data_IF_615264588292
#
_entry.id   IF_615264588292
#
_cell.length_a   1.000
_cell.length_b   1.000
_cell.length_c   1.000
_cell.angle_alpha   90.00
_cell.angle_beta   90.00
_cell.angle_gamma   90.00
#
_symmetry.space_group_name_H-M   'P 1'
#
loop_
_entity.id
_entity.type
_entity.pdbx_description
1 polymer ?
#
# COMPACT_ATOMS: atom_id res chain seq x y z
N UNK A 1 -13.01 4.83 -6.79
CA UNK A 1 -14.12 3.97 -7.18
C UNK A 1 -15.06 4.44 -7.89
N UNK A 2 -15.39 5.38 -7.23
CA UNK A 2 -17.10 5.84 -7.63
C UNK A 2 -17.06 7.03 -8.83
N UNK A 3 -16.07 7.39 -9.17
CA UNK A 3 -15.82 8.34 -10.28
C UNK A 3 -15.98 7.42 -11.89
N UNK A 4 -15.52 6.65 -11.58
CA UNK A 4 -14.92 5.77 -13.19
C UNK A 4 -16.29 5.16 -13.50
N UNK A 5 -17.01 4.45 -12.28
CA UNK A 5 -18.57 3.55 -12.67
C UNK A 5 -19.46 4.96 -13.06
N UNK A 6 -19.57 6.20 -12.25
CA UNK A 6 -20.15 7.22 -12.67
C UNK A 6 -19.68 7.78 -14.13
N UNK A 7 -18.54 8.02 -14.92
CA UNK A 7 -18.04 8.71 -16.16
C UNK A 7 -18.45 7.11 -16.69
N UNK A 8 -18.51 5.93 -16.81
CA UNK A 8 -19.05 5.22 -17.09
C UNK A 8 -20.70 5.19 -17.86
N UNK A 9 -21.20 5.44 -16.89
CA UNK A 9 -22.74 5.12 -16.77
C UNK A 9 -23.59 6.04 -17.68
N UNK A 10 -22.57 7.63 -17.53
CA UNK A 10 -22.92 9.11 -18.40
C UNK A 10 -22.72 8.70 -20.17
N UNK A 11 -21.05 7.66 -20.81
CA UNK A 11 -20.82 7.31 -21.35
C UNK A 11 -21.76 6.71 -22.11
N UNK A 12 -22.64 5.60 -21.16
CA UNK A 12 -23.58 4.55 -21.77
C UNK A 12 -25.27 5.38 -21.82
N UNK A 13 -25.28 5.82 -20.98
CA UNK A 13 -26.46 6.49 -21.37
C UNK A 13 -26.47 7.65 -22.70
N UNK A 14 -25.09 8.40 -22.85
CA UNK A 14 -24.90 9.30 -24.07
C UNK A 14 -25.07 8.49 -25.32
N UNK A 15 -24.41 7.53 -24.99
CA UNK A 15 -24.66 6.44 -25.98
C UNK A 15 -26.27 5.76 -26.70
N UNK A 16 -26.96 5.38 -25.64
CA UNK A 16 -28.05 5.23 -25.78
C UNK A 16 -29.08 6.21 -26.25
N UNK A 17 -28.93 7.36 -26.17
CA UNK A 17 -29.70 8.63 -26.38
C UNK A 17 -29.33 8.96 -27.88
N UNK A 18 -27.81 8.78 -28.31
CA UNK A 18 -27.71 8.98 -29.50
C UNK A 18 -27.91 7.89 -30.48
N UNK A 19 -28.28 6.52 -30.19
CA UNK A 19 -28.55 5.46 -30.69
C UNK A 19 -30.18 5.80 -30.70
N UNK A 20 -31.36 5.90 -29.80
CA UNK A 20 -32.31 6.79 -30.29
C UNK A 20 -32.39 7.47 -31.13
N UNK A 21 -31.71 8.37 -31.20
CA UNK A 21 -31.98 9.64 -31.88
C UNK A 21 -32.33 9.14 -33.34
N UNK A 22 -30.83 8.18 -33.81
CA UNK A 22 -30.93 8.06 -34.84
C UNK A 22 -32.13 6.90 -35.72
N UNK A 23 -32.29 5.92 -34.84
CA UNK A 23 -33.46 5.31 -34.63
C UNK A 23 -34.67 6.03 -35.25
N UNK A 24 -35.27 7.14 -34.31
CA UNK A 24 -36.47 7.79 -34.59
C UNK A 24 -36.32 8.58 -36.15
N UNK A 25 -34.58 9.18 -35.95
CA UNK A 25 -34.46 9.88 -37.19
C UNK A 25 -34.65 8.66 -39.07
N UNK A 26 -34.59 7.67 -39.07
CA UNK A 26 -34.56 6.77 -39.94
C UNK A 26 -35.40 6.07 -39.76
N UNK A 27 -36.68 5.74 -38.73
CA UNK A 27 -37.66 5.36 -38.89
C UNK A 27 -39.17 7.07 -39.86
N UNK A 28 -38.45 7.93 -38.85
CA UNK A 28 -39.34 9.35 -39.58
C UNK A 28 -39.31 9.15 -41.35
N UNK A 29 -37.84 9.06 -41.74
CA UNK A 29 -37.54 9.18 -43.07
C UNK A 29 -37.95 8.27 -43.69
N UNK A 30 -38.28 6.98 -43.07
CA UNK A 30 -38.76 5.93 -43.64
C UNK A 30 -40.52 6.01 -43.68
N UNK A 31 -41.15 6.56 -42.48
CA UNK A 31 -42.65 7.14 -42.86
C UNK A 31 -42.94 8.29 -43.70
N UNK A 32 -42.03 9.42 -43.89
CA UNK A 32 -42.00 10.21 -45.11
C UNK A 32 -41.77 9.62 -46.46
N UNK A 33 -41.06 8.78 -46.55
CA UNK A 33 -40.68 8.43 -47.96
C UNK A 33 -42.34 7.32 -48.40
N UNK A 34 -42.66 6.84 -47.12
CA UNK A 34 -43.88 5.84 -47.56
C UNK A 34 -45.31 6.62 -47.45
N UNK A 35 -45.06 8.31 -47.25
CA UNK A 35 -46.45 8.62 -47.35
C UNK A 35 -46.06 9.71 -48.89
N UNK A 36 -45.34 9.94 -49.37
CA UNK A 36 -45.29 10.41 -50.02
C UNK A 36 -45.02 9.51 -51.28
N UNK A 37 -46.19 8.98 -52.05
CA UNK A 37 -46.21 8.35 -53.48
C UNK A 37 -46.10 8.76 -54.47
N UNK A 38 -45.76 7.80 -55.25
CA UNK A 38 -44.64 8.95 -56.66
C UNK A 38 -45.52 9.43 -57.49
N UNK A 39 -47.30 9.53 -57.29
CA UNK A 39 -48.04 9.61 -58.23
C UNK A 39 -48.74 11.27 -58.62
N UNK A 40 -47.69 11.76 -56.94
CA UNK A 40 -48.10 13.47 -57.11
C UNK A 40 -47.96 14.54 -57.58
N UNK A 41 -46.25 14.15 -59.09
CA UNK A 41 -45.68 15.78 -59.00
C UNK A 41 -45.53 15.35 -60.59
N UNK A 42 -46.65 14.39 -61.40
CA UNK A 42 -46.53 14.98 -62.56
C UNK A 42 -47.70 15.57 -63.75
N UNK A 43 -47.93 16.74 -63.10
CA UNK A 43 -48.82 17.76 -63.64
C UNK A 43 -48.66 17.45 -65.28
N UNK A 44 -48.84 16.50 -66.11
CA UNK A 44 -49.08 16.49 -67.91
C UNK A 44 -50.01 17.57 -68.04
N UNK A 45 -49.41 18.31 -68.94
CA UNK A 45 -50.81 19.25 -69.58
C UNK A 45 -50.45 18.85 -70.79
N UNK A 46 -51.16 18.07 -71.45
CA UNK A 46 -51.51 17.57 -73.22
C UNK A 46 -52.41 18.51 -73.82
N UNK A 47 -51.87 18.63 -74.87
CA UNK A 47 -52.70 19.53 -75.93
C UNK A 47 -53.32 18.79 -77.24
N UNK A 48 -54.29 18.94 -77.29
CA UNK A 48 -54.51 18.17 -78.26
C UNK A 48 -55.34 18.98 -79.48
N UNK A 49 -55.01 18.42 -80.66
CA UNK A 49 -55.82 19.45 -82.43
C UNK A 49 -56.28 18.45 -83.24
N UNK A 50 -57.69 18.41 -83.57
CA UNK A 50 -58.11 17.58 -84.57
C UNK A 50 -58.32 17.77 -86.10
N UNK A 51 -57.85 17.12 -87.50
CA UNK A 51 -57.70 17.30 -88.62
C UNK A 51 -59.06 16.35 -89.04
N UNK A 52 -59.63 15.81 -90.08
CA UNK A 52 -60.83 15.29 -90.87
C UNK A 52 -60.35 15.37 -92.43
N UNK A 53 -60.54 13.93 -92.68
CA UNK A 53 -60.15 13.75 -94.21
C UNK A 53 -61.67 13.28 -94.40
N UNK A 54 -61.98 13.36 -95.89
CA UNK A 54 -63.03 13.18 -96.85
C UNK A 54 -63.58 11.44 -96.65
N UNK A 55 -62.85 10.92 -96.14
CA UNK A 55 -63.12 9.52 -95.86
C UNK A 55 -63.44 8.68 -94.74
N UNK A 56 -63.78 10.26 -93.66
CA UNK A 56 -64.37 9.82 -92.25
C UNK A 56 -63.71 9.50 -91.49
N UNK A 57 -61.86 9.61 -91.78
CA UNK A 57 -61.01 9.69 -90.37
C UNK A 57 -60.58 10.89 -89.80
N UNK A 58 -60.58 10.50 -88.48
CA UNK A 58 -59.78 12.11 -87.89
C UNK A 58 -58.65 11.39 -87.43
N UNK A 59 -57.56 12.44 -88.24
CA UNK A 59 -56.80 11.97 -87.33
C UNK A 59 -55.93 13.24 -86.35
N UNK A 60 -55.47 13.15 -84.83
CA UNK A 60 -55.46 13.94 -83.55
C UNK A 60 -53.79 13.29 -83.41
N UNK A 61 -52.63 14.30 -83.15
CA UNK A 61 -51.38 14.22 -82.46
C UNK A 61 -51.24 14.73 -82.01
N UNK A 62 -50.73 14.70 -80.80
CA UNK A 62 -49.94 14.78 -79.48
C UNK A 62 -48.67 14.73 -78.95
N UNK A 63 -48.04 16.18 -79.14
CA UNK A 63 -46.36 15.94 -78.35
C UNK A 63 -46.97 16.57 -76.92
N UNK A 64 -45.77 15.38 -76.01
CA UNK A 64 -45.43 16.01 -75.24
C UNK A 64 -43.71 15.91 -74.51
N UNK A 65 -43.52 16.99 -74.22
CA UNK A 65 -42.10 17.11 -73.73
C UNK A 65 -41.34 16.87 -71.96
N UNK A 66 -40.98 15.97 -71.72
CA UNK A 66 -40.69 15.41 -70.36
C UNK A 66 -38.62 16.51 -69.81
N UNK A 67 -38.92 17.22 -69.00
CA UNK A 67 -37.39 17.62 -68.43
C UNK A 67 -36.91 16.63 -66.99
N UNK A 68 -35.66 16.43 -67.20
CA UNK A 68 -34.30 15.57 -65.98
C UNK A 68 -34.19 16.30 -65.44
N UNK A 69 -34.36 16.44 -64.11
CA UNK A 69 -32.80 16.21 -63.26
C UNK A 69 -32.40 15.99 -61.60
N UNK A 70 -31.62 15.72 -60.99
CA UNK A 70 -30.90 14.47 -61.18
C UNK A 70 -30.80 13.70 -59.43
N UNK A 71 -30.32 12.25 -59.28
CA UNK A 71 -30.19 11.50 -58.68
C UNK A 71 -29.34 11.32 -57.45
N UNK A 72 -28.28 12.10 -57.65
CA UNK A 72 -26.99 11.64 -57.34
C UNK A 72 -26.49 12.54 -55.89
N UNK A 73 -27.06 13.43 -55.25
CA UNK A 73 -26.12 14.05 -54.10
C UNK A 73 -27.10 13.48 -52.69
N UNK A 74 -27.90 13.21 -52.56
CA UNK A 74 -29.17 12.26 -51.59
C UNK A 74 -28.16 11.28 -51.19
N UNK A 75 -27.54 10.49 -51.84
CA UNK A 75 -26.54 8.75 -51.37
C UNK A 75 -25.24 9.29 -50.62
N UNK A 76 -25.14 10.25 -50.83
CA UNK A 76 -23.66 10.90 -49.83
C UNK A 76 -24.03 11.03 -48.65
N UNK A 77 -24.90 11.75 -48.43
CA UNK A 77 -25.13 12.31 -46.84
C UNK A 77 -25.58 11.09 -46.07
N UNK A 78 -26.26 9.88 -46.59
CA UNK A 78 -26.44 8.81 -45.89
C UNK A 78 -25.58 7.91 -45.39
N UNK A 79 -24.19 7.95 -46.31
CA UNK A 79 -23.42 7.47 -46.05
C UNK A 79 -22.21 7.60 -44.94
N UNK A 80 -22.17 8.89 -44.71
CA UNK A 80 -21.25 9.48 -43.59
C UNK A 80 -21.41 9.50 -42.31
N UNK A 81 -23.31 9.32 -41.85
CA UNK A 81 -23.33 9.31 -40.91
C UNK A 81 -23.38 7.52 -40.23
N UNK A 82 -23.94 6.75 -40.96
CA UNK A 82 -23.80 5.23 -40.70
C UNK A 82 -22.89 4.72 -40.72
N UNK A 83 -21.08 5.49 -41.42
CA UNK A 83 -20.16 5.08 -40.99
C UNK A 83 -19.20 5.19 -39.89
N UNK A 84 -19.45 6.07 -39.11
CA UNK A 84 -19.43 6.84 -37.83
C UNK A 84 -19.59 5.77 -36.67
N UNK A 85 -20.88 5.20 -36.43
CA UNK A 85 -21.57 4.82 -35.69
C UNK A 85 -21.15 3.05 -35.53
N UNK A 86 -20.81 3.10 -36.93
CA UNK A 86 -20.18 1.58 -37.10
C UNK A 86 -19.28 1.50 -36.60
N UNK A 87 -18.40 2.55 -37.40
CA UNK A 87 -16.40 2.19 -36.57
C UNK A 87 -16.33 2.88 -35.52
N UNK A 88 -17.04 3.34 -34.36
CA UNK A 88 -16.78 3.40 -32.96
C UNK A 88 -17.83 1.72 -32.60
N UNK A 89 -18.91 1.20 -33.27
CA UNK A 89 -18.86 -0.07 -32.31
C UNK A 89 -17.97 -1.27 -32.99
N UNK A 90 -17.56 -1.09 -34.05
CA UNK A 90 -16.61 -2.11 -34.18
C UNK A 90 -15.09 -1.42 -33.53
N UNK A 91 -14.70 -0.40 -33.03
CA UNK A 91 -13.97 -0.02 -32.21
C UNK A 91 -14.02 -0.53 -30.91
N UNK A 92 -15.03 -0.37 -30.31
CA UNK A 92 -15.53 -0.94 -28.95
C UNK A 92 -15.54 -2.20 -28.77
N UNK A 93 -15.85 -2.95 -29.87
CA UNK A 93 -15.80 -4.60 -29.87
C UNK A 93 -14.60 -5.10 -30.14
N UNK A 94 -14.07 -4.48 -30.67
CA UNK A 94 -12.56 -4.59 -31.64
C UNK A 94 -11.46 -4.49 -29.50
N UNK A 95 -11.93 -3.43 -29.07
CA UNK A 95 -11.26 -3.43 -28.03
C UNK A 95 -11.86 -4.23 -26.64
N UNK A 96 -13.47 -4.54 -26.67
CA UNK A 96 -13.95 -5.83 -25.88
C UNK A 96 -13.39 -7.27 -26.25
N UNK A 97 -13.18 -7.24 -27.56
CA UNK A 97 -12.65 -8.90 -27.98
C UNK A 97 -10.87 -8.51 -27.49
N UNK A 98 -10.07 -7.63 -27.54
CA UNK A 98 -8.71 -7.32 -27.12
C UNK A 98 -8.79 -7.53 -25.85
N UNK A 99 -9.18 -6.25 -24.63
CA UNK A 99 -9.48 -6.93 -23.62
C UNK A 99 -9.99 -8.47 -22.84
N UNK A 100 -10.68 -9.42 -23.70
CA UNK A 100 -11.30 -10.43 -23.45
C UNK A 100 -10.10 -11.63 -24.06
N UNK A 101 -9.13 -11.19 -24.73
CA UNK A 101 -8.21 -11.80 -24.95
C UNK A 101 -7.37 -11.63 -24.12
N UNK A 102 -6.88 -10.25 -23.72
CA UNK A 102 -5.92 -10.07 -23.02
C UNK A 102 -5.91 -10.65 -21.44
N UNK A 103 -7.15 -10.68 -20.75
CA UNK A 103 -7.98 -11.33 -20.20
C UNK A 103 -7.75 -12.84 -19.65
N UNK A 104 -8.13 -13.29 -20.72
CA UNK A 104 -7.95 -14.78 -20.90
C UNK A 104 -6.68 -15.63 -21.01
N UNK A 105 -5.52 -14.65 -21.54
CA UNK A 105 -4.07 -15.04 -21.69
C UNK A 105 -3.51 -14.56 -20.69
N UNK A 106 -3.69 -13.99 -19.69
CA UNK A 106 -3.25 -13.30 -18.57
C UNK A 106 -3.99 -14.55 -17.53
N UNK A 107 -5.47 -15.11 -17.45
CA UNK A 107 -5.54 -16.44 -16.39
C UNK A 107 -4.86 -17.76 -17.17
N UNK A 108 -4.24 -18.20 -17.90
CA UNK A 108 -3.83 -18.97 -18.37
C UNK A 108 -2.32 -18.93 -17.93
N UNK A 109 -1.66 -17.91 -18.01
CA UNK A 109 -0.06 -17.97 -18.16
C UNK A 109 0.24 -17.84 -16.41
N UNK A 110 -0.90 -16.93 -15.60
CA UNK A 110 -1.07 -16.86 -14.36
C UNK A 110 -1.30 -18.40 -13.54
N UNK A 111 -2.33 -18.82 -14.36
CA UNK A 111 -2.59 -20.34 -13.60
C UNK A 111 -1.72 -21.33 -13.79
N UNK A 112 -0.53 -21.51 -15.22
CA UNK A 112 0.20 -22.37 -15.27
C UNK A 112 1.57 -21.81 -14.45
N UNK A 113 1.85 -20.36 -13.93
CA UNK A 113 2.74 -19.91 -13.06
C UNK A 113 2.33 -20.46 -11.65
N UNK A 114 0.99 -20.58 -11.15
CA UNK A 114 0.56 -20.84 -9.73
C UNK A 114 0.87 -22.54 -10.10
N UNK A 115 0.39 -23.01 -10.76
CA UNK A 115 0.63 -24.51 -11.11
C UNK A 115 1.98 -25.09 -10.80
N UNK A 116 2.77 -24.17 -11.06
CA UNK A 116 4.65 -24.47 -10.94
C UNK A 116 4.84 -23.98 -9.98
N UNK A 117 4.59 -22.84 -8.97
CA UNK A 117 4.43 -22.70 -7.59
C UNK A 117 4.02 -23.61 -6.60
N UNK A 118 2.86 -24.13 -7.70
CA UNK A 118 2.26 -25.35 -5.95
C UNK A 118 2.91 -26.78 -6.09
N UNK A 119 4.22 -26.75 -7.14
CA UNK A 119 4.77 -28.22 -7.47
C UNK A 119 5.56 -29.06 -6.42
N UNK A 120 5.47 -30.03 -6.42
CA UNK A 120 5.90 -30.97 -5.50
C UNK A 120 8.13 -30.84 -5.63
N UNK A 121 8.44 -30.85 -6.57
CA UNK A 121 9.19 -30.36 -7.01
C UNK A 121 9.99 -28.76 -6.68
N UNK A 122 10.96 -28.56 -6.25
CA UNK A 122 11.67 -27.40 -5.57
C UNK A 122 12.08 -26.82 -7.11
N UNK A 123 12.61 -27.58 -8.23
CA UNK A 123 13.16 -26.70 -9.35
C UNK A 123 11.90 -25.97 -9.87
N UNK A 124 10.84 -27.26 -10.21
CA UNK A 124 9.47 -26.94 -10.70
C UNK A 124 9.19 -25.20 -10.19
N UNK A 125 8.86 -25.54 -8.36
CA UNK A 125 8.94 -24.24 -7.96
C UNK A 125 9.42 -22.80 -7.86
N UNK A 126 10.52 -22.95 -7.94
CA UNK A 126 11.40 -21.77 -8.75
C UNK A 126 11.26 -21.02 -10.40
N UNK A 127 11.19 -22.23 -11.08
CA UNK A 127 10.20 -21.96 -12.39
C UNK A 127 9.32 -21.20 -12.19
N UNK A 128 8.23 -21.50 -11.24
CA UNK A 128 6.89 -20.62 -11.24
C UNK A 128 7.26 -19.52 -10.65
N UNK A 129 8.41 -19.32 -9.47
CA UNK A 129 8.29 -17.75 -8.73
C UNK A 129 9.20 -17.13 -10.52
N UNK A 130 9.76 -17.17 -11.20
CA UNK A 130 10.37 -16.73 -12.24
C UNK A 130 8.94 -16.23 -13.45
N UNK A 131 7.96 -17.01 -13.67
CA UNK A 131 7.34 -17.08 -14.00
C UNK A 131 6.37 -16.47 -13.62
N UNK A 132 5.74 -16.18 -12.90
CA UNK A 132 4.79 -15.74 -12.08
C UNK A 132 5.59 -14.18 -11.78
N UNK A 133 6.74 -13.29 -11.87
CA UNK A 133 7.12 -12.70 -11.82
C UNK A 133 7.19 -12.13 -13.20
N UNK A 134 7.26 -13.03 -14.14
CA UNK A 134 7.25 -12.94 -15.75
C UNK A 134 5.96 -12.19 -16.21
N UNK A 135 4.66 -12.54 -15.48
CA UNK A 135 3.31 -12.18 -15.78
C UNK A 135 3.26 -11.35 -15.21
N UNK A 136 3.49 -10.94 -13.78
CA UNK A 136 3.60 -9.55 -13.18
C UNK A 136 4.36 -8.63 -14.06
N UNK A 137 5.52 -8.25 -14.64
CA UNK A 137 6.16 -7.47 -15.38
C UNK A 137 6.04 -7.02 -16.82
N UNK A 138 4.92 -8.47 -17.53
CA UNK A 138 4.30 -8.06 -18.63
C UNK A 138 2.89 -7.47 -18.87
N UNK A 139 2.29 -7.12 -18.01
CA UNK A 139 1.22 -6.75 -17.69
C UNK A 139 1.05 -5.04 -17.20
N UNK A 140 0.46 -4.18 -17.56
CA UNK A 140 0.23 -3.01 -17.10
C UNK A 140 -0.44 -2.53 -15.99
N UNK A 141 -1.79 -3.30 -16.03
CA UNK A 141 -2.58 -3.62 -15.60
C UNK A 141 -2.44 -3.89 -13.71
N UNK A 142 -2.52 -2.90 -12.70
CA UNK A 142 -2.64 -2.61 -11.67
C UNK A 142 -3.08 -3.87 -10.75
N UNK A 143 -4.32 -4.96 -11.46
CA UNK A 143 -4.89 -5.43 -10.63
C UNK A 143 -4.53 -6.90 -10.58
N UNK A 144 -4.27 -7.12 -11.93
CA UNK A 144 -3.72 -8.47 -12.52
C UNK A 144 -2.08 -8.14 -12.25
N UNK A 145 -1.24 -7.79 -12.01
CA UNK A 145 0.20 -7.40 -11.09
C UNK A 145 0.07 -7.91 -9.60
N UNK A 146 -1.24 -6.93 -8.88
CA UNK A 146 -1.54 -7.36 -7.21
C UNK A 146 -1.90 -8.68 -7.34
N UNK A 147 -2.36 -9.63 -8.05
CA UNK A 147 -2.71 -10.94 -7.69
C UNK A 147 -1.30 -11.82 -7.91
N UNK A 148 -0.55 -11.62 -8.94
CA UNK A 148 0.65 -11.78 -8.43
C UNK A 148 1.50 -11.68 -7.56
N UNK A 149 1.40 -10.56 -7.13
CA UNK A 149 2.44 -10.22 -6.09
C UNK A 149 1.47 -10.77 -5.00
N UNK A 150 0.19 -10.78 -4.93
CA UNK A 150 -0.42 -11.44 -3.90
C UNK A 150 -0.16 -12.80 -3.39
N UNK A 151 -0.12 -13.69 -4.53
CA UNK A 151 0.25 -15.25 -4.60
C UNK A 151 1.98 -15.45 -4.26
N UNK A 152 2.41 -14.77 -4.37
CA UNK A 152 3.91 -14.32 -4.11
C UNK A 152 3.85 -13.90 -2.43
N UNK A 153 3.57 -13.69 -2.11
CA UNK A 153 3.36 -12.91 -0.77
C UNK A 153 2.52 -14.14 0.31
N UNK A 154 1.46 -14.49 -0.23
CA UNK A 154 0.84 -15.84 -0.20
C UNK A 154 1.66 -16.69 -0.02
N UNK A 155 2.70 -17.74 -0.75
CA UNK A 155 3.92 -18.13 -0.47
C UNK A 155 4.63 -18.10 0.68
N UNK A 156 4.73 -17.24 0.54
CA UNK A 156 6.10 -16.84 2.34
C UNK A 156 4.55 -16.54 3.47
N UNK A 157 3.53 -16.56 3.08
CA UNK A 157 2.69 -16.91 4.51
C UNK A 157 2.76 -18.11 5.24
N UNK A 158 2.80 -19.16 4.26
CA UNK A 158 2.77 -20.23 4.19
C UNK A 158 3.53 -21.27 5.52
N UNK A 159 2.94 -21.64 6.20
CA UNK A 159 3.56 -22.65 7.40
C UNK A 159 5.31 -22.73 7.05
N UNK A 160 6.38 -22.57 7.39
CA UNK A 160 7.49 -23.19 7.55
C UNK A 160 8.35 -23.06 8.27
N UNK A 161 8.73 -24.21 8.65
CA UNK A 161 9.85 -24.35 9.72
C UNK A 161 11.36 -25.19 9.09
N UNK A 162 12.16 -24.22 9.04
CA UNK A 162 13.95 -24.51 8.88
C UNK A 162 14.56 -25.71 9.42
N UNK A 163 13.98 -26.03 10.67
CA UNK A 163 14.12 -27.20 11.34
C UNK A 163 13.70 -28.95 10.87
N UNK A 164 12.91 -28.50 10.42
CA UNK A 164 12.34 -29.65 9.36
C UNK A 164 13.17 -29.65 7.94
N UNK A 165 14.33 -29.43 7.65
CA UNK A 165 15.05 -29.83 6.52
C UNK A 165 15.55 -30.88 6.30
N UNK A 166 15.28 -31.65 7.49
CA UNK A 166 15.73 -33.03 7.81
C UNK A 166 15.20 -33.73 6.49
N UNK A 167 16.02 -34.85 5.69
CA UNK A 167 15.08 -35.07 4.48
C UNK A 167 14.32 -36.23 4.25
N UNK A 168 13.64 -36.34 5.79
CA UNK A 168 13.03 -37.48 5.90
C UNK A 168 11.64 -37.51 6.56
N UNK A 169 11.19 -36.09 6.68
CA UNK A 169 10.18 -35.69 7.33
C UNK A 169 9.02 -34.76 6.60
N UNK A 170 8.82 -35.93 5.45
CA UNK A 170 7.62 -35.27 4.54
C UNK A 170 6.13 -35.00 5.16
N UNK A 171 5.94 -35.20 6.39
CA UNK A 171 4.41 -35.12 6.97
C UNK A 171 4.59 -35.00 8.94
N UNK A 172 4.28 -33.28 8.54
CA UNK A 172 3.44 -33.13 10.33
C UNK A 172 2.34 -33.69 10.81
N UNK A 173 2.07 -34.25 11.36
CA UNK A 173 0.50 -34.67 11.94
C UNK A 173 0.08 -34.05 13.11
N UNK A 174 -0.44 -32.99 13.12
CA UNK A 174 -0.87 -32.21 14.10
C UNK A 174 -1.60 -33.27 14.91
N UNK A 175 -2.13 -33.52 15.77
CA UNK A 175 -3.29 -34.25 16.91
C UNK A 175 -3.67 -32.93 17.87
N UNK A 176 -4.81 -32.21 17.81
CA UNK A 176 -5.64 -31.45 18.69
C UNK A 176 -5.96 -32.30 19.57
N UNK A 177 -5.63 -32.34 21.00
CA UNK A 177 -6.31 -32.62 21.64
C UNK A 177 -7.99 -32.00 22.52
N UNK A 178 -9.15 -32.96 22.30
CA UNK A 178 -10.22 -32.11 22.53
C UNK A 178 -10.04 -31.08 23.25
N UNK A 179 -10.61 -29.96 23.10
CA UNK A 179 -11.14 -28.88 24.37
C UNK A 179 -12.18 -29.85 25.13
N UNK A 180 -12.64 -30.13 25.93
CA UNK A 180 -13.52 -30.21 26.92
C UNK A 180 -14.87 -28.89 27.03
N UNK A 181 -15.74 -29.36 27.16
CA UNK A 181 -16.91 -30.43 26.64
C UNK A 181 -17.87 -30.62 25.28
N UNK A 182 -17.19 -30.66 24.02
CA UNK A 182 -18.18 -31.94 23.40
C UNK A 182 -16.99 -31.51 22.25
N UNK A 183 -17.72 -33.12 21.77
CA UNK A 183 -17.52 -33.58 20.13
C UNK A 183 -15.92 -34.34 20.21
N UNK A 184 -16.40 -35.62 19.57
CA UNK A 184 -15.26 -36.70 19.61
C UNK A 184 -14.59 -36.32 17.94
N UNK A 185 -14.48 -35.60 17.31
CA UNK A 185 -13.74 -35.56 16.24
C UNK A 185 -12.24 -35.19 16.48
N UNK A 186 -11.25 -35.84 16.65
CA UNK A 186 -9.83 -35.54 16.45
C UNK A 186 -9.75 -34.76 14.91
N UNK A 187 -9.60 -33.21 15.60
CA UNK A 187 -8.64 -32.60 13.87
C UNK A 187 -7.50 -32.98 13.46
N UNK A 188 -7.20 -33.70 12.97
CA UNK A 188 -6.05 -34.04 12.34
C UNK A 188 -5.96 -33.09 11.02
N UNK A 189 -4.88 -32.43 11.57
CA UNK A 189 -4.31 -31.63 10.53
C UNK A 189 -2.78 -32.24 9.95
N UNK A 190 -3.12 -32.87 8.54
CA UNK A 190 -1.58 -33.07 7.85
C UNK A 190 -1.05 -32.20 7.34
N UNK A 191 0.37 -31.76 7.44
CA UNK A 191 0.94 -30.58 6.81
C UNK A 191 1.91 -31.33 6.23
N UNK A 192 2.33 -31.02 4.56
CA UNK A 192 3.23 -31.89 3.84
C UNK A 192 4.47 -30.87 3.75
N UNK A 193 5.30 -30.89 4.62
CA UNK A 193 6.45 -30.73 4.57
C UNK A 193 7.01 -30.60 2.63
N UNK A 194 7.59 -29.19 2.45
CA UNK A 194 7.94 -29.27 1.15
C UNK A 194 9.64 -28.90 1.04
N UNK A 195 9.87 -30.04 0.78
CA UNK A 195 11.75 -30.13 1.14
C UNK A 195 12.40 -29.21 0.07
N UNK A 196 13.08 -28.42 0.33
CA UNK A 196 14.36 -27.59 0.28
C UNK A 196 13.11 -26.23 -0.75
N UNK A 197 12.42 -25.69 0.29
CA UNK A 197 11.42 -24.33 0.23
C UNK A 197 12.41 -23.02 0.43
N UNK A 198 13.26 -22.96 1.37
CA UNK A 198 14.21 -22.12 1.70
C UNK A 198 14.52 -21.21 0.33
N UNK A 199 15.12 -22.29 -0.55
CA UNK A 199 15.83 -21.13 -2.00
C UNK A 199 14.98 -20.67 -2.54
N UNK A 200 13.36 -21.50 -2.85
CA UNK A 200 12.22 -20.96 -3.46
C UNK A 200 11.13 -19.61 -2.65
N UNK A 201 11.56 -19.25 -1.39
CA UNK A 201 11.14 -18.40 -0.53
C UNK A 201 12.31 -17.46 -0.56
N UNK A 202 13.65 -17.92 -0.01
CA UNK A 202 14.57 -16.25 -0.54
C UNK A 202 14.69 -15.98 -2.51
N UNK A 203 14.12 -16.71 -2.99
CA UNK A 203 13.44 -16.36 -4.53
C UNK A 203 13.04 -15.07 -4.81
N UNK A 204 11.47 -15.29 -4.13
CA UNK A 204 10.23 -14.51 -3.99
C UNK A 204 10.79 -13.34 -3.30
N UNK A 205 11.47 -13.41 -2.32
CA UNK A 205 11.74 -12.43 -1.54
C UNK A 205 12.92 -11.81 -2.43
N UNK A 206 14.04 -12.06 -2.74
CA UNK A 206 14.81 -11.39 -3.97
C UNK A 206 13.85 -10.73 -5.14
N UNK A 207 13.35 -11.29 -5.73
CA UNK A 207 12.24 -11.01 -6.49
C UNK A 207 11.47 -9.57 -5.96
N UNK A 208 10.76 -9.32 -5.23
CA UNK A 208 9.78 -8.64 -4.40
C UNK A 208 10.88 -7.52 -4.00
N UNK A 209 11.77 -7.57 -3.42
CA UNK A 209 13.55 -6.73 -3.26
C UNK A 209 13.16 -5.82 -4.62
N UNK A 210 13.61 -6.64 -5.42
CA UNK A 210 14.46 -5.95 -6.69
C UNK A 210 13.63 -5.31 -7.48
N UNK A 211 12.25 -5.35 -7.30
CA UNK A 211 11.26 -4.94 -8.11
C UNK A 211 10.52 -3.46 -6.98
N UNK A 212 10.94 -4.08 -5.68
CA UNK A 212 10.46 -2.18 -4.59
C UNK A 212 11.70 -1.61 -4.53
N UNK A 213 12.95 -1.78 -5.35
CA UNK A 213 14.18 -1.32 -5.31
C UNK A 213 14.53 0.03 -5.86
N UNK A 214 14.74 1.49 -5.43
CA UNK A 214 14.81 2.38 -5.97
C UNK A 214 14.82 3.11 -8.18
N UNK A 215 15.75 1.83 -8.36
CA UNK A 215 16.33 1.94 -9.46
C UNK A 215 15.64 1.01 -10.44
N UNK A 216 14.54 0.22 -10.03
CA UNK A 216 14.11 -0.75 -10.68
C UNK A 216 13.36 -0.58 -11.79
N UNK A 217 13.55 -1.56 -12.79
CA UNK A 217 13.80 -1.38 -14.01
C UNK A 217 11.82 -1.34 -14.62
N UNK A 218 11.33 -2.24 -13.66
CA UNK A 218 9.95 -2.49 -13.74
C UNK A 218 9.75 -2.75 -12.16
N UNK A 219 8.76 -1.30 -11.88
CA UNK A 219 8.95 -1.32 -10.10
C UNK A 219 7.50 -2.03 -9.95
N UNK A 220 7.22 -2.26 -8.33
CA UNK A 220 6.25 -3.02 -8.05
C UNK A 220 5.75 -1.74 -6.99
N UNK A 221 6.62 -0.71 -6.41
CA UNK A 221 6.45 -0.04 -5.79
C UNK A 221 5.16 0.50 -5.10
N UNK A 222 3.98 0.80 -6.14
CA UNK A 222 2.81 1.34 -6.00
C UNK A 222 1.81 -0.33 -5.56
N UNK A 223 2.28 -0.94 -5.87
CA UNK A 223 1.54 -2.22 -5.03
C UNK A 223 1.28 -2.59 -4.00
N UNK A 224 0.37 -3.32 -3.12
CA UNK A 224 0.20 -3.40 -1.53
C UNK A 224 1.10 -4.63 -1.55
N UNK A 225 2.00 -5.40 -0.07
CA UNK A 225 2.30 -6.11 0.12
C UNK A 225 2.24 -6.78 1.37
N UNK A 226 1.31 -7.86 1.78
CA UNK A 226 1.10 -8.64 3.00
C UNK A 226 2.31 -9.68 3.00
N UNK A 227 2.91 -9.69 3.89
CA UNK A 227 3.80 -10.34 4.41
C UNK A 227 3.12 -11.04 6.12
N UNK A 228 2.47 -10.58 6.24
CA UNK A 228 2.02 -11.20 7.86
C UNK A 228 1.75 -12.64 8.14
N UNK A 229 3.08 -12.80 8.97
CA UNK A 229 3.09 -14.03 9.64
C UNK A 229 4.17 -14.42 8.34
N UNK A 230 4.89 -13.91 8.07
CA UNK A 230 5.69 -14.76 6.75
C UNK A 230 7.05 -14.67 7.80
N UNK A 231 7.61 -16.35 7.25
CA UNK A 231 9.06 -16.37 7.60
C UNK A 231 10.00 -16.12 6.93
N UNK A 232 10.68 -15.34 6.96
CA UNK A 232 11.74 -14.78 6.06
C UNK A 232 13.29 -14.90 6.58
N UNK A 233 14.13 -15.65 6.02
CA UNK A 233 15.39 -15.95 6.38
C UNK A 233 16.17 -14.94 5.84
N UNK A 234 16.04 -13.68 5.89
CA UNK A 234 16.48 -12.18 5.60
C UNK A 234 15.67 -11.25 5.17
N UNK A 235 15.93 -10.31 4.37
CA UNK A 235 15.75 -9.61 4.31
C UNK A 235 16.23 -8.12 4.04
N UNK A 236 16.64 -7.83 3.22
CA UNK A 236 17.43 -6.89 2.28
C UNK A 236 16.63 -5.92 1.31
N UNK A 237 15.45 -5.11 1.78
CA UNK A 237 14.90 -3.87 1.52
C UNK A 237 15.81 -2.21 1.15
N UNK A 238 17.14 -2.63 1.46
CA UNK A 238 17.86 -1.00 1.07
C UNK A 238 17.95 -0.50 0.03
N UNK A 239 17.04 0.79 0.39
CA UNK A 239 16.60 1.88 -0.99
C UNK A 239 15.41 1.24 -1.31
N UNK A 240 14.56 0.61 -0.83
CA UNK A 240 13.52 -0.17 -1.41
C UNK A 240 12.39 0.83 -1.31
N UNK A 241 11.51 1.15 -2.26
CA UNK A 241 10.37 1.81 -2.16
C UNK A 241 8.62 1.11 -1.90
N UNK A 242 8.18 1.24 -1.18
CA UNK A 242 6.67 0.78 -0.76
C UNK A 242 6.10 2.08 -0.92
N UNK A 243 5.17 2.01 -1.90
CA UNK A 243 4.19 3.12 -2.06
C UNK A 243 2.50 3.16 -2.43
N UNK A 244 2.48 1.70 -2.42
CA UNK A 244 0.99 1.28 -2.48
C UNK A 244 0.28 1.14 -0.96
N UNK A 245 -0.60 1.23 -0.90
CA UNK A 245 -1.89 1.87 -0.18
C UNK A 245 -1.41 1.33 1.75
N UNK A 246 -0.94 -0.39 1.29
CA UNK A 246 -0.62 -0.87 2.64
C UNK A 246 0.46 -1.88 2.29
N UNK A 247 1.66 -1.74 3.69
CA UNK A 247 2.59 -2.61 3.12
C UNK A 247 2.95 -3.36 4.94
N UNK A 248 2.74 -4.39 5.16
CA UNK A 248 2.55 -5.06 5.89
C UNK A 248 3.18 -6.33 6.21
N UNK A 249 3.98 -6.13 7.34
CA UNK A 249 5.11 -7.29 8.16
C UNK A 249 4.49 -8.04 9.58
N UNK A 250 3.34 -7.42 9.47
CA UNK A 250 2.70 -7.81 10.78
C UNK A 250 2.52 -9.23 11.42
N UNK A 251 3.61 -9.35 12.21
CA UNK A 251 3.86 -11.12 12.69
C UNK A 251 4.75 -11.57 12.04
N UNK A 252 5.53 -10.87 11.03
CA UNK A 252 6.68 -11.47 10.40
C UNK A 252 7.84 -11.70 11.40
N UNK A 253 8.41 -13.18 11.22
CA UNK A 253 9.39 -13.35 11.16
C UNK A 253 10.87 -13.28 10.76
N UNK A 254 11.73 -12.38 10.70
CA UNK A 254 12.97 -12.13 10.34
C UNK A 254 13.85 -12.59 11.02
N UNK A 255 14.63 -14.01 10.59
CA UNK A 255 15.22 -14.86 11.17
C UNK A 255 17.05 -14.43 10.59
N UNK A 256 16.95 -14.28 9.17
CA UNK A 256 18.13 -14.26 8.74
C UNK A 256 19.21 -13.62 9.56
N UNK A 257 20.66 -13.77 8.96
CA UNK A 257 21.60 -12.81 9.92
C UNK A 257 21.61 -11.35 9.99
N UNK A 258 20.76 -10.87 9.23
CA UNK A 258 20.78 -9.42 9.10
C UNK A 258 19.42 -9.27 8.16
N UNK A 259 18.92 -8.17 8.84
CA UNK A 259 17.13 -7.78 8.10
C UNK A 259 18.07 -6.23 7.97
N UNK A 260 17.28 -5.77 6.98
CA UNK A 260 18.17 -4.21 6.33
C UNK A 260 17.33 -3.42 5.93
N UNK A 261 16.41 -2.14 6.12
CA UNK A 261 15.68 -1.02 5.35
C UNK A 261 16.76 0.00 5.44
N UNK A 262 17.72 0.09 5.24
CA UNK A 262 18.47 1.21 4.93
C UNK A 262 18.12 2.16 3.77
N UNK A 263 17.76 3.48 4.14
CA UNK A 263 17.25 4.44 3.06
C UNK A 263 15.71 3.75 2.49
N UNK A 264 15.35 2.93 3.29
CA UNK A 264 13.64 2.31 2.54
C UNK A 264 12.76 3.63 2.35
N UNK A 265 12.03 3.93 1.65
CA UNK A 265 10.96 4.63 1.55
C UNK A 265 9.41 4.19 1.78
N UNK A 266 9.01 4.06 2.95
CA UNK A 266 7.56 3.94 2.73
C UNK A 266 6.50 4.82 3.17
N UNK A 267 6.36 5.04 2.21
CA UNK A 267 5.06 6.53 1.39
C UNK A 267 3.34 5.95 1.39
N UNK A 268 3.84 4.59 1.19
CA UNK A 268 2.06 4.29 1.28
C UNK A 268 1.10 4.42 2.89
N UNK A 269 -0.31 4.48 2.36
CA UNK A 269 -0.59 5.32 3.37
C UNK A 269 -0.24 4.36 5.08
N UNK A 270 -0.32 3.18 4.89
CA UNK A 270 -0.06 2.31 5.99
C UNK A 270 0.69 1.63 5.70
N UNK A 271 1.87 1.40 6.94
CA UNK A 271 3.18 0.61 7.00
C UNK A 271 2.66 -0.09 8.48
N UNK A 272 2.80 -1.34 8.62
CA UNK A 272 2.83 -2.11 9.85
C UNK A 272 4.14 -3.29 10.29
N UNK A 273 4.85 -3.17 11.13
CA UNK A 273 5.18 -3.86 11.59
C UNK A 273 4.94 -4.61 12.76
N UNK A 274 3.75 -4.38 13.08
CA UNK A 274 3.25 -4.74 14.44
C UNK A 274 3.17 -6.59 14.59
N UNK A 275 3.80 -6.59 16.31
CA UNK A 275 4.22 -7.86 16.52
C UNK A 275 5.41 -8.70 15.56
N UNK A 276 5.73 -8.41 14.78
CA UNK A 276 7.12 -8.66 14.26
C UNK A 276 7.85 -9.07 14.43
N UNK A 277 8.39 -9.91 14.54
CA UNK A 277 9.95 -10.51 14.95
C UNK A 277 11.40 -10.23 14.45
N UNK A 278 12.40 -9.70 15.04
CA UNK A 278 13.91 -9.57 14.23
C UNK A 278 14.49 -10.12 14.93
N UNK A 279 15.19 -11.90 15.02
CA UNK A 279 15.67 -12.47 15.96
C UNK A 279 17.17 -12.63 14.92
N UNK A 280 17.01 -11.41 13.91
CA UNK A 280 18.62 -12.20 12.93
C UNK A 280 19.87 -11.08 14.19
N UNK A 281 21.10 -11.27 13.87
CA UNK A 281 21.90 -10.39 14.76
C UNK A 281 21.78 -8.97 14.40
N UNK A 282 21.39 -8.15 13.09
CA UNK A 282 21.33 -6.78 13.07
C UNK A 282 20.23 -6.72 12.49
N UNK A 283 19.67 -5.98 13.13
CA UNK A 283 18.46 -4.93 12.18
C UNK A 283 18.69 -3.86 12.05
N UNK A 284 18.13 -2.87 11.09
CA UNK A 284 19.12 -1.55 10.88
C UNK A 284 17.36 -1.21 9.59
N UNK A 285 17.11 -0.12 10.19
CA UNK A 285 16.03 1.06 9.44
C UNK A 285 16.91 2.12 9.30
N UNK A 286 18.40 2.49 9.22
CA UNK A 286 19.14 3.45 9.19
C UNK A 286 18.85 4.43 7.94
N UNK A 287 18.34 5.09 8.36
CA UNK A 287 17.73 6.70 7.04
C UNK A 287 16.32 6.44 6.36
N UNK A 288 15.78 5.28 6.95
CA UNK A 288 14.44 4.65 6.76
C UNK A 288 13.50 5.97 6.28
N UNK A 289 13.00 6.41 5.83
CA UNK A 289 11.39 7.40 5.60
C UNK A 289 10.11 6.80 5.63
N UNK A 290 9.51 7.23 7.41
CA UNK A 290 8.23 6.54 7.05
C UNK A 290 7.21 7.80 6.99
N UNK A 291 6.95 7.64 5.61
CA UNK A 291 5.85 8.87 5.23
C UNK A 291 4.72 8.73 5.22
N UNK A 292 4.23 7.76 5.35
CA UNK A 292 2.89 6.98 5.38
C UNK A 292 1.90 7.84 6.72
N UNK A 293 0.57 7.97 6.45
CA UNK A 293 -0.40 8.48 7.30
C UNK A 293 0.19 7.41 8.63
N UNK A 294 0.21 6.42 8.54
CA UNK A 294 0.17 5.34 10.14
C UNK A 294 1.27 4.23 9.20
N UNK A 295 2.13 4.37 11.20
CA UNK A 295 3.78 3.63 10.74
C UNK A 295 3.62 3.25 12.20
N UNK A 296 3.31 1.77 12.08
CA UNK A 296 3.20 0.78 13.73
C UNK A 296 4.31 -0.59 13.70
N UNK A 297 4.95 -0.37 14.96
CA UNK A 297 5.81 -1.61 15.07
C UNK A 297 5.44 -1.68 16.44
N UNK A 298 3.87 -1.80 16.82
CA UNK A 298 3.22 -2.03 17.98
C UNK A 298 3.52 -3.56 18.36
N UNK A 299 4.17 -4.02 19.55
CA UNK A 299 4.20 -5.09 20.37
C UNK A 299 5.85 -5.83 19.54
N UNK A 300 5.85 -5.36 18.44
CA UNK A 300 7.37 -5.81 17.78
C UNK A 300 8.74 -6.26 18.46
N UNK A 301 9.04 -7.17 18.39
CA UNK A 301 10.37 -7.84 18.97
C UNK A 301 11.77 -7.90 18.90
N UNK A 302 12.75 -6.86 18.76
CA UNK A 302 13.73 -7.00 18.70
C UNK A 302 14.93 -8.00 19.51
N UNK A 303 15.08 -8.80 19.32
CA UNK A 303 15.27 -9.93 20.05
C UNK A 303 17.42 -10.33 19.65
N UNK A 304 17.91 -9.61 18.09
CA UNK A 304 19.19 -9.38 17.82
C UNK A 304 20.26 -9.04 18.77
N UNK A 305 21.64 -8.61 18.10
CA UNK A 305 22.22 -8.23 18.96
C UNK A 305 22.40 -6.92 18.68
N UNK A 306 21.48 -6.30 17.79
CA UNK A 306 21.62 -4.53 17.42
C UNK A 306 20.94 -4.38 16.85
N UNK A 307 19.80 -2.74 16.79
CA UNK A 307 18.79 -2.79 16.68
C UNK A 307 18.99 -1.06 16.30
N UNK A 308 19.02 -0.32 15.38
CA UNK A 308 19.02 0.90 14.78
C UNK A 308 18.28 1.50 13.95
N UNK A 309 17.78 2.39 14.30
CA UNK A 309 16.66 3.51 14.14
C UNK A 309 17.61 4.87 13.28
N UNK A 310 18.43 5.02 13.20
CA UNK A 310 19.81 5.96 13.26
C UNK A 310 19.42 6.81 11.91
N UNK A 311 19.25 7.97 12.37
CA UNK A 311 18.42 9.27 10.99
C UNK A 311 17.43 8.86 10.27
N UNK A 312 16.54 7.41 10.95
CA UNK A 312 15.11 7.37 10.44
C UNK A 312 14.22 8.78 10.45
N UNK A 313 13.45 8.56 9.60
CA UNK A 313 12.26 9.60 9.69
C UNK A 313 11.02 9.36 9.61
N UNK A 314 10.16 9.65 10.88
CA UNK A 314 8.77 9.12 10.96
C UNK A 314 7.98 10.47 10.75
N UNK A 315 7.48 11.05 9.38
CA UNK A 315 6.79 12.20 8.84
C UNK A 315 5.06 12.36 9.20
N UNK A 316 4.60 11.25 9.05
CA UNK A 316 3.23 10.50 8.72
C UNK A 316 2.56 11.16 9.80
N UNK A 317 1.07 10.43 10.12
CA UNK A 317 0.04 11.41 11.40
C UNK A 317 0.29 10.90 12.54
N UNK A 318 0.71 9.62 12.22
CA UNK A 318 0.84 8.31 14.03
C UNK A 318 2.02 7.62 13.81
N UNK A 319 2.56 7.30 14.43
CA UNK A 319 4.31 6.79 14.90
C UNK A 319 3.82 5.61 15.98
N UNK A 320 3.90 4.60 15.95
CA UNK A 320 3.61 3.81 17.23
C UNK A 320 4.69 2.68 17.45
N UNK A 321 5.32 2.58 18.55
CA UNK A 321 6.12 1.83 18.95
C UNK A 321 5.49 1.12 20.43
N UNK A 322 4.56 1.26 20.31
CA UNK A 322 3.45 0.61 21.75
C UNK A 322 3.94 -0.79 22.13
N UNK A 323 4.29 -0.81 23.36
CA UNK A 323 4.63 -2.00 23.82
C UNK A 323 5.56 -2.78 22.99
N UNK A 324 6.69 -2.56 22.30
CA UNK A 324 7.57 -2.82 21.54
C UNK A 324 8.98 -3.17 22.56
N UNK A 325 9.00 -4.39 22.29
CA UNK A 325 10.36 -4.62 22.96
C UNK A 325 11.61 -4.45 22.25
N UNK A 326 12.44 -4.18 22.77
CA UNK A 326 13.45 -3.87 21.98
C UNK A 326 14.85 -4.87 23.58
N UNK A 327 14.99 -6.10 22.92
CA UNK A 327 15.97 -7.14 23.59
C UNK A 327 17.19 -6.88 23.19
N UNK A 328 17.53 -6.54 21.92
CA UNK A 328 18.79 -6.33 21.23
C UNK A 328 19.62 -5.66 22.35
N UNK A 329 21.00 -5.94 22.04
CA UNK A 329 22.16 -5.45 23.31
C UNK A 329 22.25 -4.20 23.00
N UNK A 330 22.17 -3.73 21.88
CA UNK A 330 21.89 -2.07 21.97
C UNK A 330 21.45 -1.69 20.97
N UNK A 331 20.31 -0.65 20.72
CA UNK A 331 19.47 -0.08 20.49
C UNK A 331 19.73 1.44 20.35
N UNK A 332 19.93 2.04 18.96
CA UNK A 332 20.09 3.19 18.55
C UNK A 332 18.89 3.78 17.71
N UNK A 333 18.02 5.24 18.16
CA UNK A 333 17.59 5.84 17.59
C UNK A 333 18.13 7.48 17.23
N UNK A 334 19.75 6.88 17.41
CA UNK A 334 20.65 8.42 17.22
C UNK A 334 19.76 9.40 16.34
N UNK A 335 19.66 10.94 15.89
CA UNK A 335 19.27 11.77 15.16
C UNK A 335 18.05 11.32 14.44
N UNK A 336 17.24 10.16 14.89
CA UNK A 336 16.07 9.87 14.13
C UNK A 336 15.00 11.19 14.17
N UNK A 337 14.73 11.81 13.62
CA UNK A 337 13.15 12.71 13.32
C UNK A 337 11.76 12.20 13.54
N UNK A 338 11.04 11.96 14.58
CA UNK A 338 9.79 12.30 15.17
C UNK A 338 8.84 12.95 14.48
N UNK A 339 8.60 13.73 13.69
CA UNK A 339 7.52 14.50 13.18
C UNK A 339 6.42 13.95 13.01
N UNK A 340 5.92 12.73 13.54
CA UNK A 340 4.57 12.79 13.35
C UNK A 340 3.91 13.13 14.05
N UNK A 341 2.06 13.41 13.70
CA UNK A 341 1.22 14.34 14.86
C UNK A 341 1.52 13.77 16.34
N UNK A 342 1.26 12.23 16.38
CA UNK A 342 1.77 11.87 17.44
C UNK A 342 2.46 10.32 17.35
N UNK A 343 3.40 10.36 18.24
CA UNK A 343 4.64 9.59 18.48
C UNK A 343 4.62 8.74 19.68
N UNK A 344 4.66 7.38 19.93
CA UNK A 344 3.97 6.58 21.06
C UNK A 344 4.75 5.28 20.93
N UNK A 345 5.69 5.78 22.46
CA UNK A 345 6.42 3.95 22.69
C UNK A 345 6.10 3.80 24.29
N UNK A 346 4.74 4.34 24.35
CA UNK A 346 3.84 3.15 24.95
C UNK A 346 4.38 2.00 26.01
N UNK A 347 4.51 1.90 26.84
CA UNK A 347 4.56 0.56 27.56
C UNK A 347 5.47 0.05 26.85
N UNK A 348 6.47 0.25 26.19
CA UNK A 348 7.18 -0.32 25.33
C UNK A 348 8.79 -0.59 26.27
N UNK A 349 9.47 -1.53 26.23
CA UNK A 349 10.48 -2.39 26.90
C UNK A 349 11.97 -2.16 25.88
N UNK A 350 12.56 -1.14 26.57
CA UNK A 350 13.91 -0.57 26.46
C UNK A 350 15.13 -1.82 27.28
N UNK A 351 15.19 -3.45 27.08
CA UNK A 351 15.46 -4.57 28.00
C UNK A 351 17.38 -4.84 27.38
N UNK A 352 17.54 -3.88 26.62
CA UNK A 352 19.28 -4.08 25.98
C UNK A 352 19.85 -3.44 26.68
N UNK A 353 21.13 -3.82 27.18
CA UNK A 353 22.41 -3.27 27.93
C UNK A 353 22.64 -1.88 27.18
N UNK A 354 22.34 -1.53 26.68
CA UNK A 354 22.37 0.21 25.74
C UNK A 354 21.32 0.53 25.28
N UNK A 355 20.89 1.81 25.55
CA UNK A 355 19.29 2.43 24.72
C UNK A 355 19.99 4.17 24.67
N UNK A 356 19.77 4.19 23.25
CA UNK A 356 20.59 5.80 23.05
C UNK A 356 18.96 6.37 21.99
N UNK A 357 18.96 7.29 22.64
CA UNK A 357 18.06 8.62 21.59
C UNK A 357 19.42 9.93 20.85
N UNK A 358 19.86 9.60 21.14
CA UNK A 358 21.38 10.67 21.27
C UNK A 358 21.16 11.60 19.82
N UNK A 359 20.67 12.96 19.88
CA UNK A 359 20.38 13.54 18.75
C UNK A 359 18.75 13.08 18.15
N UNK A 360 18.66 12.79 18.80
CA UNK A 360 16.92 12.98 17.89
C UNK A 360 16.04 13.83 18.50
N UNK A 361 15.51 13.83 17.62
CA UNK A 361 14.21 15.15 17.22
C UNK A 361 12.70 14.88 17.40
N UNK A 362 12.01 15.09 18.55
CA UNK A 362 10.69 14.72 18.49
C UNK A 362 9.87 16.10 18.67
N UNK A 363 9.54 16.32 17.13
CA UNK A 363 8.52 17.65 16.42
C UNK A 363 7.30 17.19 16.30
N UNK A 364 6.82 16.25 16.78
CA UNK A 364 5.27 15.72 16.59
C UNK A 364 4.89 16.56 17.58
N UNK A 365 3.24 16.87 17.40
CA UNK A 365 2.16 17.66 18.35
C UNK A 365 2.54 17.03 19.83
N UNK A 366 2.75 15.91 20.08
CA UNK A 366 2.71 14.70 20.85
C UNK A 366 3.44 13.59 21.00
N UNK A 367 4.12 13.52 22.11
CA UNK A 367 5.10 12.47 22.21
C UNK A 367 4.79 11.60 23.62
N UNK A 368 4.78 10.44 23.27
CA UNK A 368 4.45 9.76 24.89
C UNK A 368 5.23 8.56 24.67
N UNK A 369 6.28 8.37 26.08
CA UNK A 369 7.09 7.15 26.73
C UNK A 369 6.18 6.84 27.94
N UNK A 370 4.90 7.35 27.96
CA UNK A 370 4.08 6.59 29.35
C UNK A 370 4.04 5.40 29.75
N UNK A 371 4.67 4.26 30.91
CA UNK A 371 4.52 3.36 31.12
C UNK A 371 5.91 2.59 30.31
N UNK A 372 6.59 3.57 29.79
CA UNK A 372 8.24 2.27 29.10
C UNK A 372 9.11 2.44 29.95
N UNK A 373 9.60 0.99 30.19
CA UNK A 373 9.97 0.50 30.74
C UNK A 373 12.01 0.16 29.96
N UNK A 374 12.77 1.20 30.67
CA UNK A 374 13.77 1.24 30.33
C UNK A 374 14.83 0.76 31.28
N UNK A 375 15.48 -0.35 30.79
CA UNK A 375 15.88 -1.83 32.04
C UNK A 375 17.42 -2.08 31.44
N UNK A 376 17.98 -1.19 30.62
CA UNK A 376 19.46 -1.04 30.17
C UNK A 376 20.30 -0.61 31.17
N UNK A 377 21.71 -0.88 31.27
CA UNK A 377 22.70 -0.12 31.95
C UNK A 377 23.01 1.27 31.84
N UNK A 378 22.80 2.01 30.41
CA UNK A 378 23.03 2.85 30.12
C UNK A 378 21.67 3.05 29.57
N UNK A 379 20.75 4.47 29.33
CA UNK A 379 19.78 4.88 28.73
C UNK A 379 20.37 6.61 28.39
N UNK A 380 19.99 7.13 27.35
CA UNK A 380 20.60 8.11 27.16
C UNK A 380 19.89 9.10 25.90
N UNK A 381 19.42 10.33 26.33
CA UNK A 381 18.86 11.57 25.78
C UNK A 381 19.48 12.37 25.28
N UNK A 382 21.09 12.23 24.94
CA UNK A 382 21.85 13.46 25.22
C UNK A 382 21.77 14.02 23.94
N UNK A 383 21.84 15.42 23.55
CA UNK A 383 21.04 16.15 22.44
C UNK A 383 19.93 15.75 21.37
N UNK A 384 19.02 15.71 22.30
CA UNK A 384 17.85 15.23 21.99
C UNK A 384 17.01 16.35 22.07
N UNK A 385 15.94 16.83 21.36
CA UNK A 385 14.98 17.76 21.32
C UNK A 385 13.74 17.69 21.34
N UNK A 386 13.27 17.59 22.38
CA UNK A 386 11.65 18.03 22.88
C UNK A 386 10.98 18.67 22.30
N UNK A 387 10.38 18.86 21.02
CA UNK A 387 9.91 20.20 20.46
C UNK A 387 8.13 20.52 20.33
N UNK A 388 7.86 19.50 20.70
CA UNK A 388 6.17 19.02 20.36
C UNK A 388 5.55 19.89 21.37
N UNK A 389 4.32 19.98 21.49
CA UNK A 389 3.00 20.35 22.11
C UNK A 389 3.38 20.07 23.65
N UNK A 390 3.42 18.59 23.74
CA UNK A 390 3.47 17.87 24.98
C UNK A 390 4.62 16.34 24.63
N UNK A 391 4.99 16.48 25.93
CA UNK A 391 6.38 15.07 26.04
C UNK A 391 6.13 14.76 27.17
N UNK A 392 5.68 13.30 27.31
CA UNK A 392 5.20 12.39 28.28
C UNK A 392 6.22 11.53 28.70
N UNK A 393 6.33 11.24 29.77
CA UNK A 393 7.14 10.13 30.71
C UNK A 393 6.60 9.87 31.68
N UNK A 394 4.99 10.01 32.04
CA UNK A 394 4.31 9.47 32.95
C UNK A 394 4.50 8.12 32.85
N UNK A 395 4.38 7.84 34.36
CA UNK A 395 4.35 6.00 34.91
C UNK A 395 5.83 5.29 34.25
N UNK A 396 6.80 6.04 33.22
CA UNK A 396 7.97 5.42 33.03
C UNK A 396 8.67 4.75 33.79
N UNK A 397 9.44 3.70 33.61
CA UNK A 397 10.32 3.40 34.52
C UNK A 397 12.03 3.13 33.96
N UNK A 398 12.79 3.94 35.40
CA UNK A 398 14.16 3.99 35.13
C UNK A 398 14.83 2.66 36.19
N UNK A 399 14.94 1.51 35.60
CA UNK A 399 15.02 0.61 36.58
C UNK A 399 16.66 0.38 36.94
N UNK A 400 17.11 0.73 35.83
CA UNK A 400 19.05 0.34 36.60
C UNK A 400 19.87 1.32 35.67
N UNK A 401 20.81 1.59 35.78
CA UNK A 401 22.10 2.05 35.42
C UNK A 401 22.24 3.72 35.21
N UNK A 402 22.72 4.22 34.13
CA UNK A 402 22.33 5.33 34.14
C UNK A 402 21.77 5.97 32.96
N UNK A 403 21.15 6.87 33.45
CA UNK A 403 20.09 7.52 32.30
C UNK A 403 20.41 9.17 32.41
N UNK A 404 20.75 9.52 31.24
CA UNK A 404 21.12 10.74 30.89
C UNK A 404 20.09 11.65 30.15
N UNK A 405 19.29 12.66 30.04
CA UNK A 405 18.43 13.85 29.97
C UNK A 405 19.11 14.96 29.39
N UNK A 406 19.97 15.10 29.51
CA UNK A 406 20.51 16.50 28.91
C UNK A 406 20.85 16.71 27.29
N UNK A 407 19.41 17.05 27.38
CA UNK A 407 18.38 17.48 26.04
C UNK A 407 17.61 18.86 25.90
N UNK A 408 17.09 19.30 24.92
CA UNK A 408 16.35 20.22 25.01
C UNK A 408 15.21 20.16 25.39
N UNK A 409 14.30 20.38 26.22
CA UNK A 409 13.16 20.12 26.67
C UNK A 409 11.99 21.91 26.30
N UNK A 410 11.61 21.64 24.97
CA UNK A 410 10.66 23.04 24.23
C UNK A 410 9.59 22.61 24.40
N UNK A 411 8.95 21.76 24.66
CA UNK A 411 7.59 21.23 25.15
C UNK A 411 6.80 22.59 26.42
N UNK A 412 5.69 22.60 25.81
CA UNK A 412 4.72 22.93 26.68
C UNK A 412 4.33 22.76 28.00
N UNK A 413 4.26 21.46 27.83
CA UNK A 413 4.16 20.28 29.08
C UNK A 413 5.48 19.16 28.28
N UNK A 414 6.33 19.11 29.53
CA UNK A 414 6.94 17.89 29.71
C UNK A 414 6.45 16.58 31.10
N UNK A 415 6.10 15.58 30.90
CA UNK A 415 5.48 14.83 32.21
C UNK A 415 5.90 13.96 32.48
N UNK A 416 6.30 13.99 33.81
CA UNK A 416 7.21 12.67 34.61
C UNK A 416 6.59 12.06 35.84
N UNK A 417 5.33 12.67 35.93
CA UNK A 417 4.27 12.33 36.94
C UNK A 417 4.68 10.67 37.29
N UNK A 418 4.63 10.49 38.27
CA UNK A 418 4.45 8.47 38.68
C UNK A 418 5.57 7.92 38.07
N UNK A 419 6.53 8.57 37.36
CA UNK A 419 7.73 8.44 37.12
C UNK A 419 8.42 7.22 38.18
N UNK A 420 9.31 6.46 37.79
CA UNK A 420 10.27 5.50 38.43
C UNK A 420 11.57 6.01 38.38
N UNK A 421 12.39 6.62 39.14
CA UNK A 421 13.70 7.12 39.31
C UNK A 421 14.81 5.49 40.29
N UNK A 422 13.78 4.97 39.47
CA UNK A 422 14.96 3.56 40.60
C UNK A 422 16.88 3.78 40.01
N UNK A 423 17.41 4.30 38.65
CA UNK A 423 18.17 4.27 38.63
C UNK A 423 19.00 5.95 38.44
N UNK A 424 20.20 6.03 38.79
CA UNK A 424 20.41 6.92 38.39
C UNK A 424 20.20 7.91 37.15
N UNK A 425 19.93 9.49 37.19
CA UNK A 425 19.10 9.97 36.43
C UNK A 425 19.89 11.29 36.38
N UNK A 426 19.89 11.92 35.26
CA UNK A 426 20.30 13.07 34.80
C UNK A 426 19.71 13.52 34.20
N UNK A 427 19.60 15.08 34.58
CA UNK A 427 19.42 16.04 34.04
C UNK A 427 20.43 17.54 33.65
N UNK A 428 21.35 17.35 34.32
CA UNK A 428 22.52 17.99 34.22
C UNK A 428 22.60 18.25 32.98
N UNK A 429 22.60 19.58 32.41
CA UNK A 429 23.15 20.58 30.96
C UNK A 429 22.09 20.41 30.06
N UNK A 430 21.07 20.12 30.86
CA UNK A 430 19.59 20.39 30.08
C UNK A 430 19.04 21.22 29.95
N UNK A 431 18.68 22.01 29.00
CA UNK A 431 18.29 23.03 28.86
C UNK A 431 16.40 23.27 28.76
N UNK A 432 15.88 24.14 29.15
CA UNK A 432 14.50 24.49 29.24
C UNK A 432 13.49 25.33 28.64
N UNK A 433 12.96 25.45 27.61
CA UNK A 433 12.40 26.51 27.40
C UNK A 433 11.49 26.91 28.13
N UNK A 434 10.52 27.31 27.78
CA UNK A 434 8.72 28.10 28.31
C UNK A 434 7.88 27.17 28.81
N UNK A 435 8.38 26.08 28.79
CA UNK A 435 6.92 25.23 29.09
C UNK A 435 7.67 24.55 30.70
N UNK A 436 6.58 23.79 31.18
CA UNK A 436 6.69 22.96 32.08
C UNK A 436 7.16 21.78 32.33
N UNK A 437 8.07 21.52 33.19
CA UNK A 437 8.48 19.78 33.49
C UNK A 437 7.71 19.74 34.55
N UNK A 438 6.93 18.75 34.66
CA UNK A 438 6.43 18.25 35.43
C UNK A 438 6.70 16.76 36.11
N UNK A 439 6.71 17.06 37.57
CA UNK A 439 7.02 15.65 38.30
C UNK A 439 6.75 15.46 39.85
N UNK A 440 6.21 14.59 40.36
CA UNK A 440 5.80 14.29 41.90
C UNK A 440 6.03 14.93 42.54
N UNK A 441 7.25 15.66 42.92
CA UNK A 441 8.54 16.49 43.72
C UNK A 441 7.86 18.28 43.38
N UNK A 442 6.93 18.24 42.27
CA UNK A 442 6.91 19.64 41.96
C UNK A 442 6.36 20.15 43.54
N UNK A 443 5.34 19.39 43.90
CA UNK A 443 4.34 19.95 44.66
C UNK A 443 5.10 20.38 46.49
N UNK A 444 6.12 19.06 46.36
CA UNK A 444 6.71 18.90 47.19
C UNK A 444 8.93 19.44 47.25
N UNK A 445 9.51 20.65 46.89
CA UNK A 445 10.85 20.32 46.60
C UNK A 445 11.73 19.07 47.26
N UNK A 446 11.79 19.05 48.33
CA UNK A 446 11.75 18.34 49.45
C UNK A 446 11.93 16.62 48.99
N UNK A 447 10.92 16.41 48.82
CA UNK A 447 10.75 15.36 48.46
C UNK A 447 11.39 14.43 46.90
N UNK A 448 12.67 15.24 46.45
CA UNK A 448 13.59 14.70 44.47
C UNK A 448 13.78 13.84 45.42
N UNK A 449 13.93 12.41 44.42
CA UNK A 449 15.03 11.43 44.99
C UNK A 449 16.38 11.54 44.47
N UNK A 450 16.99 11.53 45.94
CA UNK A 450 18.53 11.74 45.63
C UNK A 450 19.70 11.04 44.86
N UNK A 451 19.58 10.28 43.49
CA UNK A 451 19.48 9.75 42.66
C UNK A 451 19.09 10.19 41.39
N UNK A 452 18.59 11.38 41.64
CA UNK A 452 18.32 12.47 40.46
C UNK A 452 18.62 13.89 40.81
N UNK A 453 19.72 14.16 39.17
CA UNK A 453 20.75 15.09 39.28
C UNK A 453 19.80 16.25 38.22
N UNK A 454 20.45 17.82 38.38
CA UNK A 454 20.77 18.16 39.59
C UNK A 454 20.06 18.27 40.48
N UNK A 455 20.69 18.56 41.70
CA UNK A 455 19.90 18.88 43.21
C UNK A 455 18.47 20.25 43.50
N UNK A 456 18.67 20.82 42.52
CA UNK A 456 18.07 21.97 42.61
C UNK A 456 17.36 21.78 41.33
N UNK A 457 16.15 22.03 41.62
CA UNK A 457 14.66 21.65 40.55
C UNK A 457 13.80 22.85 40.33
N UNK A 458 12.95 23.08 39.18
CA UNK A 458 13.70 22.24 37.50
C UNK A 458 15.28 22.97 37.47
N UNK A 459 16.00 22.05 36.26
CA UNK A 459 16.93 22.75 35.93
C UNK A 459 17.03 23.90 35.14
N UNK A 460 18.37 24.79 35.29
CA UNK A 460 18.31 25.98 35.17
C UNK A 460 17.77 26.47 33.83
N UNK A 461 16.48 27.48 33.78
CA UNK A 461 15.97 27.42 31.74
C UNK A 461 17.05 28.73 31.46
N UNK A 462 16.97 28.17 30.03
CA UNK A 462 17.94 29.21 29.78
C UNK A 462 17.13 30.81 29.60
N UNK A 463 17.73 31.45 30.07
CA UNK A 463 16.72 33.01 29.94
C UNK A 463 17.24 33.06 27.99
N UNK A 464 16.25 33.50 27.70
CA UNK A 464 16.81 33.95 26.13
C UNK A 464 17.45 35.52 25.99
N UNK A 465 18.55 35.77 26.59
CA UNK A 465 19.41 36.61 26.30
C UNK A 465 20.78 36.49 25.91
N UNK A 466 20.78 35.86 24.64
CA UNK A 466 22.05 36.19 23.92
C UNK A 466 21.40 35.98 22.76
N UNK A 467 21.85 37.26 21.53
CA UNK A 467 21.49 37.94 20.41
C UNK A 467 21.30 37.17 18.83
#
# INVERSE_FOLDING_TARGET
>A
MSDWKQKNQILATILIALVSVVTLTTIAFLILNCLVSPETLLGTSSRTATTTDPNGAKTTVEETLSSTTPRFEILKTALTIGAGISALGILALSYRKQKDLEDSHFVERFGAAAEQLGHTDPAVRLAGVYAMTTVANQYSNFDQRQQCIDVLCGYLRLPYNPQDQEPHQAKLKITNPPSPPQTTSISETEFTYRQDDSEVRNTILRTIASHVHHDAKTSWSKHDFDLTGAYLDGGNFDRAQFSGNNTTFAGAQFNGKTTSFVEAHFNGKTTSFDRAQFSGKNTTFAGAHFNGENTSFAGAQFNGENTAFISAQFNGENTAFTSAQFNAKTTWFNRAQFSAKTTSFGGAHFNGKTTTFGGAHFNGKTTSFGGAHFNGKTTTFVGAHFNGKTTSFNRAQFNRGNVSFQSEFRSTKTDFSLADFTADVSFEGSTIGTGEIVTDWNANKGSQPANVRPTHWPPTAVSQNQS
#
